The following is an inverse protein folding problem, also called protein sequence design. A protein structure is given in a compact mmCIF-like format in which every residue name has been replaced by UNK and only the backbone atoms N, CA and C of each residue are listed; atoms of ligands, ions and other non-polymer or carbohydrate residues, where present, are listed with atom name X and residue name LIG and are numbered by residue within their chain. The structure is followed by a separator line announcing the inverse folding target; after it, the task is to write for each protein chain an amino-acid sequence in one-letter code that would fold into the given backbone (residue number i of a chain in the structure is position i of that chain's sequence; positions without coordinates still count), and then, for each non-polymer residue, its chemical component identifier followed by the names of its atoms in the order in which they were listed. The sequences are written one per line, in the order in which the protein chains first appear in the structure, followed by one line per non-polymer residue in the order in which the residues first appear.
data_IF_905837369561
#
_entry.id   IF_905837369561
#
_cell.length_a   1.000
_cell.length_b   1.000
_cell.length_c   1.000
_cell.angle_alpha   90.00
_cell.angle_beta   90.00
_cell.angle_gamma   90.00
#
_symmetry.space_group_name_H-M   'P 1'
#
loop_
_entity.id
_entity.type
_entity.pdbx_description
1 polymer ?
#
# COMPACT_ATOMS: atom_id res chain seq x y z
N UNK A 1 29.97 8.42 -21.38
CA UNK A 1 30.61 7.02 -21.85
C UNK A 1 28.96 6.50 -21.59
N UNK A 2 28.03 6.62 -22.25
CA UNK A 2 27.09 5.44 -22.11
C UNK A 2 27.30 4.22 -22.26
N UNK A 3 27.13 3.86 -21.31
CA UNK A 3 27.42 2.15 -21.43
C UNK A 3 25.65 2.13 -21.88
N UNK A 4 26.07 1.16 -23.28
CA UNK A 4 24.83 0.22 -23.70
C UNK A 4 24.35 -0.95 -22.29
N UNK A 5 23.45 -0.68 -22.06
CA UNK A 5 22.72 -1.14 -20.87
C UNK A 5 22.54 -2.52 -21.53
N UNK A 6 22.65 -3.60 -21.35
CA UNK A 6 22.39 -5.24 -22.55
C UNK A 6 20.93 -5.22 -21.60
N UNK A 7 19.92 -5.11 -22.36
CA UNK A 7 18.60 -4.86 -22.44
C UNK A 7 17.89 -6.37 -22.18
N UNK A 8 18.48 -7.46 -22.94
CA UNK A 8 18.40 -8.64 -22.31
C UNK A 8 18.79 -9.08 -20.85
N UNK A 9 19.93 -8.47 -20.39
CA UNK A 9 20.58 -9.06 -19.02
C UNK A 9 19.63 -8.33 -18.33
N UNK A 10 19.01 -7.05 -18.40
CA UNK A 10 18.28 -6.93 -16.94
C UNK A 10 17.03 -7.14 -17.26
N UNK A 11 16.44 -7.66 -18.27
CA UNK A 11 15.23 -8.35 -18.25
C UNK A 11 15.86 -9.87 -17.81
N UNK A 12 16.40 -10.36 -17.73
CA UNK A 12 16.38 -11.32 -16.96
C UNK A 12 17.22 -11.45 -15.46
N UNK A 13 17.74 -10.56 -15.00
CA UNK A 13 17.88 -9.72 -13.13
C UNK A 13 16.87 -9.91 -13.19
N UNK A 14 15.63 -8.80 -13.93
CA UNK A 14 14.10 -8.96 -13.53
C UNK A 14 13.08 -9.89 -13.35
N UNK A 15 13.38 -10.70 -13.97
CA UNK A 15 12.78 -11.90 -14.39
C UNK A 15 13.14 -12.91 -12.84
N UNK A 16 14.19 -12.83 -12.95
CA UNK A 16 14.73 -14.24 -11.81
C UNK A 16 14.93 -13.06 -10.22
N UNK A 17 14.96 -11.92 -10.05
CA UNK A 17 14.69 -11.29 -9.11
C UNK A 17 12.98 -11.37 -8.48
N UNK A 18 12.02 -11.56 -9.77
CA UNK A 18 10.87 -11.60 -8.88
C UNK A 18 10.21 -12.75 -8.63
N UNK A 19 11.08 -13.86 -9.26
CA UNK A 19 10.86 -15.11 -8.85
C UNK A 19 11.39 -15.31 -8.00
N UNK A 20 13.17 -14.70 -7.42
CA UNK A 20 13.88 -15.28 -6.09
C UNK A 20 13.20 -14.58 -5.15
N UNK A 21 12.46 -13.47 -4.88
CA UNK A 21 11.73 -12.81 -4.04
C UNK A 21 10.52 -13.58 -3.64
N UNK A 22 10.00 -14.36 -4.18
CA UNK A 22 8.71 -15.45 -3.99
C UNK A 22 9.22 -16.36 -3.65
N UNK A 23 10.37 -16.79 -3.42
CA UNK A 23 11.03 -18.56 -2.99
C UNK A 23 11.69 -18.36 -1.98
N UNK A 24 10.81 -19.62 -1.53
CA UNK A 24 11.69 -20.22 0.14
C UNK A 24 12.51 -21.54 -0.77
N UNK A 25 13.78 -21.68 -0.17
CA UNK A 25 14.05 -23.13 0.07
C UNK A 25 13.39 -24.32 0.59
N UNK A 26 12.20 -24.55 1.17
CA UNK A 26 12.00 -25.26 1.96
C UNK A 26 10.73 -25.22 1.45
N UNK A 27 10.23 -24.34 1.11
CA UNK A 27 8.63 -24.19 0.43
C UNK A 27 8.34 -24.21 -1.22
N UNK A 28 9.45 -24.10 -1.98
CA UNK A 28 9.45 -23.38 -3.33
C UNK A 28 9.40 -22.28 -3.77
N UNK A 29 8.50 -21.74 -4.77
CA UNK A 29 8.14 -20.33 -4.92
C UNK A 29 6.47 -20.12 -4.56
N UNK A 30 6.21 -18.88 -4.14
CA UNK A 30 4.83 -18.52 -3.90
C UNK A 30 4.61 -17.91 -5.10
N UNK A 31 3.06 -18.42 -5.89
CA UNK A 31 2.72 -18.26 -6.93
C UNK A 31 2.00 -16.63 -6.91
N UNK A 32 1.46 -16.18 -5.60
CA UNK A 32 0.48 -15.58 -5.42
C UNK A 32 1.48 -14.42 -5.37
N UNK A 33 2.59 -13.99 -4.65
CA UNK A 33 3.87 -13.65 -4.16
C UNK A 33 4.16 -13.10 -5.25
N UNK A 34 4.36 -13.98 -6.27
CA UNK A 34 4.88 -13.62 -7.96
C UNK A 34 4.10 -12.52 -8.59
N UNK A 35 2.60 -12.95 -8.30
CA UNK A 35 1.98 -12.19 -9.30
C UNK A 35 1.73 -10.49 -8.63
N UNK A 36 1.38 -10.47 -6.96
CA UNK A 36 1.56 -9.57 -6.42
C UNK A 36 2.94 -8.73 -7.35
N UNK A 37 3.91 -9.12 -6.93
CA UNK A 37 4.97 -8.54 -7.34
C UNK A 37 5.06 -8.23 -9.17
N UNK A 38 4.80 -8.77 -10.04
CA UNK A 38 4.59 -8.38 -11.25
C UNK A 38 3.20 -7.45 -10.74
N UNK A 39 2.39 -7.66 -10.80
CA UNK A 39 1.24 -6.48 -10.44
C UNK A 39 2.14 -4.88 -9.69
N UNK A 40 2.99 -5.17 -8.76
CA UNK A 40 3.84 -3.92 -8.51
C UNK A 40 4.50 -3.31 -9.49
N UNK A 41 5.57 -4.10 -10.60
CA UNK A 41 6.16 -3.49 -11.68
C UNK A 41 5.45 -3.00 -12.49
N UNK A 42 4.09 -4.06 -13.00
CA UNK A 42 3.02 -3.32 -14.02
C UNK A 42 2.70 -1.57 -13.43
N UNK A 43 2.20 -1.90 -12.11
CA UNK A 43 1.55 -0.58 -11.53
C UNK A 43 2.67 0.41 -11.56
N UNK A 44 3.72 0.22 -11.29
CA UNK A 44 5.47 1.05 -11.33
C UNK A 44 5.19 1.86 -12.50
N UNK A 45 5.60 1.16 -13.34
CA UNK A 45 5.28 1.28 -15.36
C UNK A 45 4.11 2.17 -15.57
N UNK A 46 3.01 1.89 -15.25
CA UNK A 46 2.00 2.59 -15.64
C UNK A 46 1.95 4.45 -14.83
N UNK A 47 2.26 4.22 -13.66
CA UNK A 47 2.62 5.76 -12.81
C UNK A 47 3.90 6.54 -13.61
N UNK A 48 4.06 5.83 -14.99
CA UNK A 48 4.97 6.83 -15.41
C UNK A 48 4.63 7.04 -16.81
N UNK A 49 3.49 7.07 -17.14
CA UNK A 49 2.25 7.81 -18.42
C UNK A 49 1.52 8.68 -17.31
N UNK A 50 0.98 9.89 -18.55
CA UNK A 50 -0.19 10.56 -18.46
C UNK A 50 -1.29 10.05 -18.14
N UNK A 51 -1.60 9.08 -18.48
CA UNK A 51 -3.02 8.56 -18.14
C UNK A 51 -2.86 6.92 -17.78
N UNK A 52 -2.40 7.08 -16.24
CA UNK A 52 -2.04 5.50 -15.89
C UNK A 52 -2.97 4.19 -15.87
N UNK A 53 -4.34 4.79 -16.33
CA UNK A 53 -5.74 4.61 -16.32
C UNK A 53 -6.00 3.64 -17.51
N UNK A 54 -5.87 4.80 -18.86
CA UNK A 54 -5.77 3.93 -20.15
C UNK A 54 -4.15 3.05 -20.20
N UNK A 55 -3.17 3.24 -19.87
CA UNK A 55 -2.32 2.48 -19.95
C UNK A 55 -2.25 1.20 -19.13
N UNK A 56 -2.78 1.31 -18.24
CA UNK A 56 -3.57 -0.08 -17.36
C UNK A 56 -4.53 -1.01 -18.37
N UNK A 57 -5.48 -0.50 -19.26
CA UNK A 57 -6.16 -0.79 -19.68
C UNK A 57 -5.89 -1.52 -21.10
N UNK A 58 -4.90 -0.85 -21.92
CA UNK A 58 -4.63 -0.84 -22.65
C UNK A 58 -3.51 -2.23 -22.72
N UNK A 59 -3.22 -2.28 -21.43
CA UNK A 59 -1.85 -3.38 -21.17
C UNK A 59 -2.25 -4.61 -20.99
N UNK A 60 -3.67 -4.48 -20.38
CA UNK A 60 -4.43 -6.30 -20.01
C UNK A 60 -4.94 -6.31 -21.02
N UNK A 61 -5.14 -5.84 -22.47
CA UNK A 61 -5.59 -6.03 -23.95
C UNK A 61 -4.80 -6.58 -24.97
N UNK A 62 -3.35 -5.97 -24.56
CA UNK A 62 -1.98 -6.38 -24.99
C UNK A 62 -1.53 -7.79 -24.43
N UNK A 63 -1.62 -7.91 -23.22
CA UNK A 63 -1.44 -9.82 -22.37
C UNK A 63 -2.38 -10.20 -22.57
N UNK A 64 -3.91 -10.29 -22.81
CA UNK A 64 -4.85 -10.98 -23.61
C UNK A 64 -4.08 -11.56 -25.30
N UNK A 65 -3.71 -10.43 -25.91
CA UNK A 65 -3.34 -10.88 -26.67
C UNK A 65 -2.51 -12.00 -26.39
N UNK A 66 -1.05 -11.70 -26.00
CA UNK A 66 0.22 -12.38 -25.76
C UNK A 66 -0.37 -13.45 -25.18
N UNK A 67 -0.97 -13.33 -24.24
CA UNK A 67 -1.66 -14.95 -23.66
C UNK A 67 -2.54 -15.93 -24.76
N UNK A 68 -2.91 -15.31 -25.59
CA UNK A 68 -4.11 -15.76 -26.27
C UNK A 68 -5.26 -16.09 -25.42
N UNK A 69 -5.70 -15.83 -24.40
CA UNK A 69 -7.14 -16.09 -23.96
C UNK A 69 -7.38 -15.20 -22.82
N UNK A 70 -8.52 -14.90 -22.50
CA UNK A 70 -9.56 -13.46 -21.46
C UNK A 70 -8.88 -14.36 -20.27
N UNK A 71 -9.03 -13.56 -19.40
CA UNK A 71 -9.10 -13.36 -17.94
C UNK A 71 -10.68 -14.57 -17.46
N UNK A 72 -9.94 -15.54 -16.76
CA UNK A 72 -11.68 -16.18 -15.85
C UNK A 72 -12.48 -15.07 -15.63
N UNK A 73 -13.75 -15.43 -15.84
CA UNK A 73 -14.84 -14.37 -15.62
C UNK A 73 -15.35 -14.58 -14.30
N UNK A 74 -16.42 -13.78 -13.46
CA UNK A 74 -16.89 -14.25 -12.52
C UNK A 74 -16.41 -13.44 -11.62
N UNK A 75 -17.21 -13.64 -10.30
CA UNK A 75 -17.04 -13.07 -9.11
C UNK A 75 -15.44 -13.72 -8.62
N UNK A 76 -14.48 -12.84 -8.25
CA UNK A 76 -13.60 -13.52 -7.32
C UNK A 76 -13.57 -13.46 -5.81
N UNK A 77 -13.22 -14.79 -5.18
CA UNK A 77 -13.87 -14.92 -3.86
C UNK A 77 -13.22 -14.19 -2.78
N UNK A 78 -13.59 -14.03 -1.62
CA UNK A 78 -13.14 -13.16 -0.81
C UNK A 78 -11.49 -13.27 -0.31
N UNK A 79 -11.42 -14.57 -0.44
CA UNK A 79 -10.34 -15.69 -0.19
C UNK A 79 -9.16 -15.83 -1.13
N UNK A 80 -9.45 -15.17 -2.13
CA UNK A 80 -8.56 -15.56 -3.21
C UNK A 80 -7.84 -14.56 -3.17
N UNK A 81 -7.78 -13.45 -2.76
CA UNK A 81 -6.72 -12.62 -3.03
C UNK A 81 -5.93 -12.21 -1.25
N UNK A 82 -4.66 -12.22 -1.11
CA UNK A 82 -4.33 -11.90 0.41
C UNK A 82 -4.79 -10.78 0.92
N UNK A 83 -4.42 -10.73 2.38
CA UNK A 83 -5.16 -9.57 2.78
C UNK A 83 -4.57 -7.84 2.81
N UNK A 84 -5.52 -7.15 2.70
CA UNK A 84 -4.74 -5.64 2.30
C UNK A 84 -3.28 -5.29 2.42
N UNK A 85 -2.94 -4.97 3.81
CA UNK A 85 -1.44 -5.13 4.26
C UNK A 85 -0.70 -5.55 3.24
N UNK A 86 -0.94 -7.25 3.41
CA UNK A 86 0.10 -8.36 2.30
C UNK A 86 0.31 -7.94 0.85
N UNK A 87 -0.75 -7.44 0.45
CA UNK A 87 -1.21 -7.00 -0.89
C UNK A 87 -0.18 -5.68 -1.17
N UNK A 88 -0.08 -4.69 -0.01
CA UNK A 88 0.63 -3.55 -0.26
C UNK A 88 1.91 -4.02 0.26
N UNK A 89 2.55 -4.69 0.91
CA UNK A 89 3.78 -5.00 1.33
C UNK A 89 4.58 -5.78 0.07
N UNK A 90 3.74 -6.57 -0.66
CA UNK A 90 4.50 -7.65 -1.83
C UNK A 90 4.74 -6.79 -2.62
N UNK A 91 3.03 -6.08 -3.19
CA UNK A 91 3.69 -5.32 -4.54
C UNK A 91 4.57 -3.81 -4.41
N UNK A 92 4.33 -3.38 -3.01
CA UNK A 92 5.72 -2.87 -3.52
C UNK A 92 7.17 -2.92 -3.76
N UNK A 93 7.63 -3.91 -3.17
CA UNK A 93 8.16 -5.32 -3.32
C UNK A 93 9.18 -5.23 -5.11
N UNK A 94 7.71 -5.39 -6.05
CA UNK A 94 7.92 -5.04 -7.23
C UNK A 94 7.60 -4.51 -7.49
N UNK A 95 7.04 -3.09 -7.28
CA UNK A 95 7.87 -1.77 -8.05
C UNK A 95 8.75 -1.06 -7.70
N UNK A 96 9.17 -1.22 -5.96
CA UNK A 96 10.30 -1.04 -5.89
C UNK A 96 11.51 -1.66 -6.99
N UNK A 97 11.39 -2.59 -7.32
CA UNK A 97 12.21 -3.91 -7.93
C UNK A 97 12.40 -2.92 -9.31
N UNK A 98 11.09 -2.80 -10.04
CA UNK A 98 10.80 -1.75 -11.04
C UNK A 98 11.70 -0.28 -11.19
N UNK A 99 11.96 0.52 -9.98
CA UNK A 99 12.62 1.80 -9.84
C UNK A 99 13.63 1.42 -10.23
N UNK A 100 14.43 0.60 -9.63
CA UNK A 100 15.67 0.28 -9.76
C UNK A 100 16.48 -0.10 -10.92
N UNK A 101 15.48 -0.86 -11.87
CA UNK A 101 15.68 -0.74 -13.01
C UNK A 101 15.49 0.37 -14.04
N UNK A 102 14.42 1.11 -13.90
CA UNK A 102 13.39 2.21 -14.99
C UNK A 102 15.05 3.20 -14.86
N UNK A 103 15.75 3.25 -13.36
CA UNK A 103 16.48 4.63 -13.39
C UNK A 103 17.91 3.88 -14.28
N UNK A 104 18.01 2.89 -14.96
CA UNK A 104 18.80 2.33 -15.99
C UNK A 104 18.17 2.39 -16.96
N UNK A 105 17.09 2.43 -16.99
CA UNK A 105 16.12 2.86 -18.65
C UNK A 105 15.52 3.54 -19.10
N UNK A 106 16.52 4.82 -19.16
CA UNK A 106 16.31 6.31 -19.44
C UNK A 106 15.57 6.74 -21.13
N UNK A 107 15.74 5.59 -21.65
CA UNK A 107 15.82 5.61 -23.26
C UNK A 107 14.29 5.60 -23.96
N UNK A 108 13.45 5.30 -22.78
CA UNK A 108 12.20 4.84 -23.81
C UNK A 108 11.12 3.83 -23.12
N UNK A 109 9.98 4.42 -22.20
CA UNK A 109 9.30 4.00 -21.46
C UNK A 109 8.35 2.95 -22.07
N UNK A 110 7.92 3.20 -23.38
CA UNK A 110 7.06 2.22 -24.19
C UNK A 110 7.98 1.20 -24.38
N UNK A 111 9.30 1.16 -24.59
CA UNK A 111 10.16 -0.05 -24.68
C UNK A 111 9.87 -1.29 -23.70
N UNK A 112 10.56 -0.09 -22.36
CA UNK A 112 10.63 -1.29 -21.18
C UNK A 112 9.00 -1.78 -20.49
N UNK A 113 7.70 -1.27 -21.10
CA UNK A 113 6.70 -1.14 -20.95
C UNK A 113 6.43 -2.97 -21.46
N UNK A 114 6.54 -2.46 -22.26
CA UNK A 114 6.60 -4.00 -23.73
C UNK A 114 7.61 -4.96 -22.96
N UNK A 115 9.01 -4.48 -22.95
CA UNK A 115 10.02 -5.74 -22.22
C UNK A 115 8.75 -6.81 -20.82
N UNK A 116 8.41 -5.80 -20.06
CA UNK A 116 7.34 -5.83 -18.77
C UNK A 116 6.44 -7.00 -18.70
N UNK A 117 6.13 -6.44 -20.39
CA UNK A 117 4.78 -7.68 -20.74
C UNK A 117 5.10 -8.90 -21.33
N UNK A 118 6.15 -8.68 -21.98
CA UNK A 118 7.31 -10.12 -22.31
C UNK A 118 7.60 -10.72 -21.21
N UNK A 119 8.23 -9.79 -19.93
CA UNK A 119 8.43 -11.18 -18.65
C UNK A 119 7.52 -11.71 -18.20
N UNK A 120 6.13 -11.27 -17.60
CA UNK A 120 4.89 -11.77 -17.64
C UNK A 120 4.52 -12.75 -18.02
N UNK A 121 4.47 -12.34 -19.69
CA UNK A 121 3.71 -13.58 -20.23
C UNK A 121 4.53 -14.92 -20.40
N UNK A 122 6.04 -14.82 -20.18
CA UNK A 122 6.78 -15.76 -20.17
C UNK A 122 6.72 -16.10 -19.43
N UNK A 123 6.59 -15.73 -17.62
CA UNK A 123 6.32 -16.46 -16.39
C UNK A 123 5.20 -16.95 -16.18
N UNK A 124 3.89 -16.49 -16.95
CA UNK A 124 3.05 -17.14 -16.88
C UNK A 124 2.78 -18.67 -17.50
N UNK A 125 3.26 -18.46 -18.96
CA UNK A 125 2.99 -19.41 -19.79
C UNK A 125 3.90 -20.82 -19.27
N UNK A 126 5.27 -19.85 -18.64
CA UNK A 126 6.37 -21.30 -17.58
C UNK A 126 5.40 -22.29 -16.47
N UNK A 127 4.54 -21.54 -15.89
CA UNK A 127 3.64 -22.05 -15.04
C UNK A 127 2.51 -23.05 -15.20
N UNK A 128 2.57 -23.10 -16.61
CA UNK A 128 1.41 -23.90 -17.22
C UNK A 128 1.70 -25.79 -17.43
N UNK A 129 2.92 -25.49 -17.58
CA UNK A 129 3.82 -26.71 -17.40
C UNK A 129 3.78 -27.30 -16.05
N UNK A 130 3.31 -26.67 -15.13
CA UNK A 130 2.99 -26.86 -13.33
C UNK A 130 1.39 -27.18 -13.06
N UNK A 131 0.67 -26.75 -14.17
CA UNK A 131 -0.98 -26.80 -14.06
C UNK A 131 -1.24 -25.92 -13.59
N UNK A 132 -0.88 -24.42 -13.65
CA UNK A 132 -1.27 -23.51 -13.23
C UNK A 132 -1.98 -22.74 -14.57
N UNK A 133 -3.48 -22.55 -14.20
CA UNK A 133 -4.38 -21.66 -15.40
C UNK A 133 -3.90 -20.56 -16.27
N UNK A 134 -3.63 -19.99 -17.27
CA UNK A 134 -3.47 -18.97 -17.65
C UNK A 134 -4.30 -17.93 -17.47
N UNK A 135 -5.65 -18.67 -17.63
CA UNK A 135 -6.82 -17.72 -17.44
C UNK A 135 -7.10 -16.76 -16.11
N UNK A 136 -6.80 -17.94 -15.36
CA UNK A 136 -6.82 -17.68 -13.65
C UNK A 136 -5.92 -16.65 -13.18
N UNK A 137 -4.35 -17.01 -13.75
CA UNK A 137 -3.54 -16.23 -13.20
C UNK A 137 -3.99 -15.16 -13.61
N UNK A 138 -4.02 -14.92 -15.27
CA UNK A 138 -4.80 -13.60 -15.56
C UNK A 138 -5.74 -12.73 -14.61
N UNK A 139 -6.29 -13.46 -14.62
CA UNK A 139 -7.38 -13.14 -13.34
C UNK A 139 -7.01 -12.36 -11.89
N UNK A 140 -5.84 -13.14 -11.69
CA UNK A 140 -5.90 -12.86 -10.34
C UNK A 140 -4.54 -11.91 -10.58
N UNK A 141 -3.46 -11.27 -11.67
CA UNK A 141 -2.71 -10.54 -11.94
C UNK A 141 -3.46 -9.47 -12.00
N UNK A 142 -4.89 -9.30 -12.81
CA UNK A 142 -5.37 -7.68 -12.86
C UNK A 142 -6.18 -7.43 -11.60
N UNK A 143 -6.88 -8.20 -10.88
CA UNK A 143 -7.30 -7.84 -9.70
C UNK A 143 -6.00 -7.24 -8.78
N UNK A 144 -4.66 -8.15 -8.62
CA UNK A 144 -3.69 -7.63 -7.61
C UNK A 144 -3.21 -5.73 -8.40
N UNK A 145 -3.33 -5.81 -9.75
CA UNK A 145 -2.83 -4.64 -10.37
C UNK A 145 -4.26 -3.43 -9.87
N UNK A 146 -5.34 -3.67 -9.90
CA UNK A 146 -5.81 -3.38 -9.48
C UNK A 146 -6.13 -2.57 -8.52
N UNK A 147 -6.20 -3.41 -7.43
CA UNK A 147 -6.15 -3.43 -5.91
C UNK A 147 -4.15 -2.52 -5.39
N UNK A 148 -3.37 -2.72 -6.28
CA UNK A 148 -2.01 -1.97 -5.73
C UNK A 148 -2.33 -0.33 -6.45
N UNK A 149 -2.89 -0.28 -7.33
CA UNK A 149 -3.25 1.34 -8.18
C UNK A 149 -4.21 1.99 -7.13
N UNK A 150 -5.23 1.16 -6.85
CA UNK A 150 -5.90 1.66 -5.78
C UNK A 150 -5.59 2.18 -4.32
N UNK A 151 -4.59 1.66 -4.18
CA UNK A 151 -3.47 1.94 -2.52
C UNK A 151 -2.81 3.17 -3.43
N UNK A 152 -1.96 3.07 -4.45
CA UNK A 152 -1.43 4.56 -4.81
C UNK A 152 -1.94 5.57 -5.11
N UNK A 153 -2.99 5.43 -5.34
CA UNK A 153 -3.90 6.74 -5.69
C UNK A 153 -5.18 7.24 -4.98
N UNK A 154 -5.18 6.36 -3.92
CA UNK A 154 -5.63 6.83 -2.50
C UNK A 154 -4.58 6.98 -1.53
N UNK A 155 -3.50 7.09 -1.66
CA UNK A 155 -2.69 7.05 -0.77
C UNK A 155 -1.81 9.08 -1.12
N UNK A 156 -2.04 9.13 -2.05
CA UNK A 156 -1.94 10.35 -3.11
C UNK A 156 -2.97 11.01 -3.11
N UNK A 157 -4.04 10.27 -3.15
CA UNK A 157 -5.12 11.95 -3.24
C UNK A 157 -5.73 12.01 -2.07
N UNK A 158 -5.37 11.38 -0.85
CA UNK A 158 -5.96 11.65 0.47
C UNK A 158 -4.62 12.87 1.04
N UNK A 159 -3.57 12.63 0.64
CA UNK A 159 -2.86 13.52 1.13
C UNK A 159 -2.69 15.02 0.43
N UNK A 160 -3.09 14.73 -1.06
CA UNK A 160 -3.70 16.07 -1.50
C UNK A 160 -4.69 16.60 -0.67
N UNK A 161 -6.17 16.05 -0.39
CA UNK A 161 -7.48 16.27 -0.01
C UNK A 161 -6.65 17.20 1.29
N UNK A 162 -5.83 16.66 2.54
CA UNK A 162 -5.38 17.23 3.66
C UNK A 162 -5.06 18.16 3.75
N UNK A 163 -3.83 18.55 2.27
CA UNK A 163 -2.89 19.67 2.13
C UNK A 163 -3.63 20.71 1.37
N UNK A 164 -4.51 20.45 0.96
CA UNK A 164 -5.66 21.34 -0.60
C UNK A 164 -6.83 21.86 0.68
N UNK A 165 -7.61 21.04 1.10
CA UNK A 165 -8.37 21.30 2.18
C UNK A 165 -8.04 22.04 3.35
N UNK A 166 -7.11 21.20 3.91
CA UNK A 166 -7.32 20.91 5.60
C UNK A 166 -5.71 22.74 5.99
N UNK A 167 -5.01 22.11 5.29
CA UNK A 167 -3.74 23.47 5.27
C UNK A 167 -4.24 24.37 5.05
N UNK A 168 -4.34 24.69 3.38
CA UNK A 168 -4.22 25.77 2.45
C UNK A 168 -5.66 26.68 2.78
N UNK A 169 -7.05 26.15 3.46
CA UNK A 169 -8.17 26.58 3.59
C UNK A 169 -8.56 26.60 4.91
N UNK A 170 -7.92 25.41 5.88
CA UNK A 170 -8.76 25.76 7.20
C UNK A 170 -7.56 26.04 8.48
N UNK A 171 -6.26 25.97 7.49
CA UNK A 171 -4.87 26.44 8.60
C UNK A 171 -4.36 25.59 9.79
N UNK A 172 -4.53 24.02 8.96
CA UNK A 172 -4.22 22.85 9.97
C UNK A 172 -2.62 22.99 9.71
N UNK A 173 -2.18 22.88 10.89
CA UNK A 173 -0.49 22.28 10.62
C UNK A 173 -0.26 20.74 10.11
N UNK A 174 1.23 20.41 9.32
CA UNK A 174 1.31 19.20 8.62
C UNK A 174 0.87 18.19 9.84
N UNK A 175 1.40 18.77 11.75
CA UNK A 175 0.80 17.78 12.51
C UNK A 175 -0.66 17.19 12.64
N UNK A 176 -1.31 17.64 12.68
CA UNK A 176 -2.88 17.65 12.50
C UNK A 176 -2.83 17.23 11.20
N UNK A 177 -2.73 17.27 9.72
CA UNK A 177 -2.75 15.94 9.16
C UNK A 177 -2.53 14.50 9.34
N UNK A 178 -1.03 14.48 9.53
CA UNK A 178 -0.67 12.89 10.03
C UNK A 178 -1.73 12.60 11.45
N UNK A 179 -1.79 13.32 12.10
CA UNK A 179 -2.82 12.74 13.36
C UNK A 179 -4.17 12.43 12.91
N UNK A 180 -4.62 13.16 11.87
CA UNK A 180 -5.94 12.83 11.69
C UNK A 180 -5.94 11.79 10.52
N UNK A 181 -5.13 11.26 9.46
CA UNK A 181 -5.17 10.03 8.48
C UNK A 181 -4.86 8.89 9.44
N UNK A 182 -4.31 9.09 10.42
CA UNK A 182 -3.48 7.73 10.95
C UNK A 182 -4.83 7.78 11.97
N UNK A 183 -5.49 8.69 12.62
CA UNK A 183 -6.42 8.37 13.48
C UNK A 183 -8.03 7.71 12.59
N UNK A 184 -8.23 7.92 11.76
CA UNK A 184 -8.84 7.83 10.61
C UNK A 184 -8.89 6.19 9.64
N UNK A 185 -7.34 6.14 9.67
CA UNK A 185 -6.69 4.70 9.38
C UNK A 185 -7.25 3.42 10.67
N UNK A 186 -6.80 3.86 12.01
CA UNK A 186 -7.08 3.71 13.07
C UNK A 186 -8.55 3.57 13.57
N UNK A 187 -9.59 4.13 13.72
CA UNK A 187 -10.54 3.82 13.32
C UNK A 187 -11.34 2.96 12.14
N UNK A 188 -11.04 3.13 10.89
CA UNK A 188 -11.40 1.91 9.77
C UNK A 188 -11.06 0.60 10.51
N UNK A 189 -9.69 0.50 10.83
CA UNK A 189 -9.17 -1.15 11.36
C UNK A 189 -10.28 -1.46 12.47
N UNK A 190 -10.35 -0.57 13.48
CA UNK A 190 -11.55 -0.83 14.75
C UNK A 190 -12.66 -1.53 14.07
N UNK A 191 -13.54 -0.78 13.16
CA UNK A 191 -14.74 -1.06 12.78
C UNK A 191 -14.77 -1.96 11.33
N UNK A 192 -13.06 -2.61 10.94
CA UNK A 192 -13.66 -3.82 10.23
C UNK A 192 -13.11 -4.91 10.96
N UNK A 193 -12.29 -5.28 12.47
CA UNK A 193 -12.34 -6.10 13.04
C UNK A 193 -13.66 -6.27 13.82
N UNK A 194 -14.08 -7.58 14.04
CA UNK A 194 -15.07 -8.13 14.88
C UNK A 194 -14.65 -7.56 16.20
N UNK A 195 -16.04 -7.26 16.79
CA UNK A 195 -16.17 -7.19 18.68
C UNK A 195 -15.25 -7.57 19.37
N UNK A 196 -15.24 -9.39 19.37
CA UNK A 196 -14.45 -10.24 20.24
C UNK A 196 -12.97 -10.43 19.45
N UNK A 197 -12.17 -9.41 18.46
CA UNK A 197 -11.19 -9.12 18.35
C UNK A 197 -10.65 -8.11 18.70
N UNK A 198 -11.71 -6.65 18.95
CA UNK A 198 -11.30 -5.48 19.13
C UNK A 198 -10.81 -5.45 20.89
N UNK A 199 -9.67 -5.66 20.72
CA UNK A 199 -8.99 -5.17 22.37
C UNK A 199 -8.14 -4.23 23.14
N UNK A 200 -8.42 -3.71 24.04
CA UNK A 200 -7.77 -2.59 24.67
C UNK A 200 -6.37 -3.69 24.93
N UNK A 201 -5.05 -2.57 24.98
CA UNK A 201 -4.10 -2.99 24.84
C UNK A 201 -2.97 -2.09 25.74
N UNK A 202 -1.98 -2.66 26.29
CA UNK A 202 -1.48 -1.42 27.32
C UNK A 202 0.34 -1.31 26.38
N UNK A 203 0.67 -0.32 26.70
CA UNK A 203 2.18 0.08 25.92
C UNK A 203 2.58 -0.01 24.65
N UNK A 204 3.35 -0.77 24.52
CA UNK A 204 3.82 -1.42 23.13
C UNK A 204 3.52 -2.86 22.86
N UNK A 205 2.06 -3.45 23.54
CA UNK A 205 1.48 -4.74 23.35
C UNK A 205 0.63 -4.89 22.42
N UNK A 206 1.03 -3.71 21.41
CA UNK A 206 -0.38 -3.85 20.32
C UNK A 206 -0.93 -5.70 19.28
N UNK A 207 -1.72 -5.25 19.35
CA UNK A 207 -2.35 -6.34 18.38
C UNK A 207 -1.92 -6.50 17.26
N UNK A 208 -1.67 -7.49 16.52
CA UNK A 208 -1.22 -8.19 15.44
C UNK A 208 -1.94 -7.04 14.45
N UNK A 209 -3.37 -7.23 14.18
CA UNK A 209 -3.69 -6.13 13.35
C UNK A 209 -3.26 -4.81 12.90
N UNK A 210 -3.56 -4.64 14.46
CA UNK A 210 -3.07 -2.58 14.38
C UNK A 210 -1.22 -2.57 14.00
N UNK A 211 -0.73 -3.56 14.12
CA UNK A 211 0.89 -3.68 14.76
C UNK A 211 1.12 -3.84 12.68
N UNK A 212 0.36 -4.46 11.72
CA UNK A 212 0.53 -4.82 10.21
C UNK A 212 0.31 -3.45 9.82
N UNK A 213 -1.29 -2.99 10.24
CA UNK A 213 -1.56 -1.24 9.61
C UNK A 213 -0.47 -0.50 9.96
N UNK A 214 0.41 -0.59 11.25
CA UNK A 214 0.95 0.49 11.51
C UNK A 214 2.74 0.34 10.73
N UNK A 215 2.64 -0.84 10.67
CA UNK A 215 3.74 -1.57 9.77
C UNK A 215 4.02 -1.06 8.04
N UNK A 216 2.44 -1.03 7.56
CA UNK A 216 2.25 -0.08 6.27
C UNK A 216 2.68 1.25 6.65
N UNK A 217 2.45 2.01 7.06
CA UNK A 217 2.46 3.35 7.48
C UNK A 217 4.28 3.71 7.89
N UNK A 218 4.86 2.90 8.64
CA UNK A 218 6.06 3.42 8.65
C UNK A 218 6.77 3.09 7.42
N UNK A 219 6.83 1.81 6.75
CA UNK A 219 7.31 1.57 5.27
C UNK A 219 7.26 2.69 4.07
N UNK A 220 5.98 2.93 4.38
CA UNK A 220 5.93 4.32 3.47
C UNK A 220 6.88 5.41 3.62
N UNK A 221 6.67 5.72 5.02
CA UNK A 221 7.49 6.82 5.19
C UNK A 221 9.13 6.52 5.39
N UNK A 222 9.76 5.49 5.40
CA UNK A 222 10.94 4.89 5.48
C UNK A 222 11.08 5.24 3.71
N UNK A 223 10.62 4.76 2.94
CA UNK A 223 10.14 4.54 1.59
C UNK A 223 10.74 6.32 1.15
N UNK A 224 9.89 6.88 1.75
CA UNK A 224 10.04 8.47 0.96
C UNK A 224 11.47 9.24 2.27
N UNK A 225 12.15 8.71 2.55
CA UNK A 225 13.35 9.48 3.27
C UNK A 225 13.54 9.07 4.47
N UNK A 226 12.07 9.39 5.40
CA UNK A 226 12.00 9.58 7.01
C UNK A 226 13.37 8.13 7.71
N UNK A 227 14.31 8.49 8.12
CA UNK A 227 15.21 7.90 9.05
C UNK A 227 14.18 6.67 9.55
N UNK A 228 14.42 5.04 9.42
CA UNK A 228 14.29 3.91 10.26
C UNK A 228 14.01 4.18 11.43
N UNK A 229 15.08 4.69 11.71
CA UNK A 229 15.62 4.90 13.59
C UNK A 229 14.88 3.35 14.23
N UNK A 230 15.15 3.65 15.74
CA UNK A 230 14.22 3.29 16.62
C UNK A 230 12.65 2.96 16.16
N UNK A 231 12.33 1.74 16.86
CA UNK A 231 10.82 1.14 16.73
C UNK A 231 9.68 2.14 17.15
N UNK A 232 8.51 2.47 16.56
CA UNK A 232 8.14 4.31 16.24
C UNK A 232 6.81 3.76 17.78
N UNK A 233 7.34 2.43 18.12
CA UNK A 233 6.14 2.24 19.48
C UNK A 233 7.21 2.67 20.65
N UNK A 234 8.09 3.52 20.82
CA UNK A 234 9.22 3.50 21.99
C UNK A 234 8.13 5.34 22.30
N UNK A 235 7.73 5.91 21.48
CA UNK A 235 7.35 6.96 21.78
C UNK A 235 5.72 7.31 22.23
N UNK A 236 5.25 6.05 22.99
CA UNK A 236 3.67 6.10 22.99
C UNK A 236 4.31 5.89 24.62
N UNK A 237 3.13 7.01 25.26
CA UNK A 237 2.87 7.36 26.46
C UNK A 237 2.85 5.97 27.45
N UNK A 238 3.37 5.86 28.64
CA UNK A 238 3.24 4.95 29.84
C UNK A 238 1.51 5.29 30.25
N UNK A 239 0.79 3.84 30.46
CA UNK A 239 -0.21 3.94 30.29
C UNK A 239 -1.22 4.84 31.49
N UNK A 240 -0.77 5.76 31.82
CA UNK A 240 -1.38 5.84 33.45
C UNK A 240 -2.00 7.45 32.93
N UNK A 241 -2.34 7.53 31.97
CA UNK A 241 -3.17 9.04 30.68
C UNK A 241 -3.99 8.29 30.26
N UNK A 242 -5.71 8.36 30.70
CA UNK A 242 -6.75 8.34 29.77
C UNK A 242 -7.10 8.37 28.33
N UNK A 243 -7.50 7.20 27.68
CA UNK A 243 -7.46 7.21 26.08
C UNK A 243 -8.11 8.44 25.58
N UNK A 244 -6.82 9.18 24.18
CA UNK A 244 -7.31 10.77 24.07
C UNK A 244 -6.85 10.89 22.80
N UNK A 245 -8.19 10.06 21.95
CA UNK A 245 -8.03 9.88 20.60
C UNK A 245 -8.71 11.48 19.71
N UNK A 246 -7.91 11.63 19.09
CA UNK A 246 -8.09 13.21 18.23
C UNK A 246 -9.65 13.33 17.57
N UNK A 247 -10.69 13.28 18.11
CA UNK A 247 -11.83 13.33 17.48
C UNK A 247 -12.37 14.40 16.53
N UNK A 248 -12.03 15.28 17.17
CA UNK A 248 -12.15 16.69 16.47
C UNK A 248 -11.31 16.56 15.08
N UNK A 249 -10.01 16.26 15.02
CA UNK A 249 -9.51 16.17 13.46
C UNK A 249 -9.90 14.90 12.76
N UNK A 250 -10.40 13.73 13.46
CA UNK A 250 -11.31 12.59 12.64
C UNK A 250 -12.47 13.10 11.80
N UNK A 251 -13.32 13.91 12.84
CA UNK A 251 -14.68 14.38 12.46
C UNK A 251 -14.37 15.40 11.19
N UNK A 252 -13.10 16.21 10.72
CA UNK A 252 -12.80 17.22 9.93
C UNK A 252 -12.23 16.57 8.85
N UNK A 253 -11.85 15.15 9.02
CA UNK A 253 -11.53 14.34 7.49
C UNK A 253 -12.28 13.57 7.18
N UNK A 254 -12.78 12.73 8.02
CA UNK A 254 -13.46 11.92 7.95
C UNK A 254 -14.45 11.80 6.65
N UNK A 255 -15.48 12.80 6.79
CA UNK A 255 -16.41 12.98 5.34
C UNK A 255 -15.50 13.00 3.61
N UNK A 256 -14.15 13.65 3.55
CA UNK A 256 -13.58 13.63 2.58
C UNK A 256 -12.96 12.02 1.94
N UNK A 257 -12.39 11.04 3.22
CA UNK A 257 -11.98 10.24 3.46
C UNK A 257 -13.28 9.22 2.60
N UNK A 258 -14.44 9.52 3.25
CA UNK A 258 -15.19 8.71 3.01
C UNK A 258 -15.93 8.47 1.17
N UNK A 259 -16.13 10.39 0.85
CA UNK A 259 -16.66 10.75 -0.33
C UNK A 259 -15.50 10.37 -1.72
N UNK A 260 -14.65 10.04 -1.17
CA UNK A 260 -13.46 9.42 -2.12
C UNK A 260 -13.66 7.86 -2.09
N UNK A 261 -13.30 7.29 -0.86
CA UNK A 261 -13.44 6.12 -0.80
C UNK A 261 -14.60 5.22 -1.68
N UNK A 262 -16.08 6.26 -1.62
CA UNK A 262 -17.46 5.73 -2.34
C UNK A 262 -17.02 6.15 -3.40
N UNK A 263 -15.85 7.26 -4.06
CA UNK A 263 -15.90 7.40 -5.44
C UNK A 263 -15.12 6.04 -6.17
N UNK A 264 -14.22 6.06 -5.65
CA UNK A 264 -13.14 4.76 -6.11
C UNK A 264 -13.99 3.05 -5.59
N UNK A 265 -14.94 3.01 -5.42
CA UNK A 265 -15.50 1.84 -5.01
C UNK A 265 -14.79 1.23 -3.91
N UNK A 266 -14.09 1.86 -2.89
CA UNK A 266 -13.28 1.01 -2.14
C UNK A 266 -14.12 0.59 -1.11
N UNK A 267 -15.16 0.05 -0.92
CA UNK A 267 -15.91 -0.34 0.49
C UNK A 267 -15.32 -1.16 1.70
N UNK A 268 -14.51 -1.65 1.55
CA UNK A 268 -13.79 -2.48 2.76
C UNK A 268 -13.25 -1.54 3.28
N UNK A 269 -13.02 -1.74 4.81
CA UNK A 269 -12.85 -1.11 6.08
C UNK A 269 -11.75 -1.41 6.17
N UNK A 270 -10.83 -2.54 6.34
CA UNK A 270 -9.41 -3.09 5.97
C UNK A 270 -8.92 -2.02 4.89
N UNK A 271 -9.00 -2.39 4.10
CA UNK A 271 -8.61 -1.80 2.94
C UNK A 271 -8.40 -0.23 3.02
N UNK A 272 -9.51 0.33 3.46
CA UNK A 272 -9.68 1.63 4.02
C UNK A 272 -8.21 2.32 4.55
N UNK A 273 -8.66 1.15 5.49
CA UNK A 273 -7.40 1.87 7.15
C UNK A 273 -6.26 1.43 6.23
N UNK A 274 -5.67 0.50 5.62
CA UNK A 274 -4.36 0.35 4.95
C UNK A 274 -4.31 1.59 4.39
N UNK A 275 -5.30 2.21 3.14
CA UNK A 275 -4.94 3.37 2.53
C UNK A 275 -4.90 4.68 3.23
N UNK A 276 -5.52 5.04 4.42
CA UNK A 276 -5.42 5.99 5.51
C UNK A 276 -3.57 5.89 6.01
N UNK A 277 -3.30 4.26 6.92
CA UNK A 277 -1.87 4.45 7.04
C UNK A 277 -0.99 4.73 6.21
N UNK A 278 -1.17 4.65 5.24
CA UNK A 278 -0.05 4.56 3.41
C UNK A 278 0.15 6.50 3.09
N UNK A 279 -0.97 6.79 3.22
CA UNK A 279 -1.04 8.58 3.27
C UNK A 279 -1.00 9.28 4.68
N UNK A 280 -1.02 8.81 5.75
CA UNK A 280 -0.30 8.89 6.92
C UNK A 280 1.00 9.09 6.93
N UNK A 281 1.78 7.60 6.39
CA UNK A 281 3.25 7.19 6.01
C UNK A 281 3.86 8.64 5.28
N UNK A 282 3.06 8.71 3.83
CA UNK A 282 3.56 9.71 3.30
C UNK A 282 3.37 11.21 3.94
N UNK A 283 2.50 11.60 4.81
CA UNK A 283 2.17 13.65 5.37
C UNK A 283 3.55 13.18 6.75
N UNK A 284 4.01 12.08 6.80
CA UNK A 284 5.07 11.75 7.92
C UNK A 284 6.27 11.94 7.11
N UNK A 285 6.50 11.43 5.85
CA UNK A 285 7.45 12.12 5.16
C UNK A 285 7.93 13.49 4.65
N UNK A 286 6.50 13.82 4.21
CA UNK A 286 6.22 15.44 3.81
C UNK A 286 6.70 16.16 5.14
N UNK A 287 6.75 16.22 6.69
CA UNK A 287 7.13 16.79 7.30
C UNK A 287 8.34 16.38 8.07
N UNK A 288 8.80 15.46 8.04
CA UNK A 288 10.02 14.71 8.91
C UNK A 288 10.81 14.20 7.81
N UNK A 289 10.67 14.19 6.60
CA UNK A 289 11.91 13.75 5.36
C UNK A 289 12.77 14.67 4.90
N UNK A 290 14.12 14.52 4.29
CA UNK A 290 14.89 15.71 3.84
C UNK A 290 16.02 16.34 4.68
N UNK A 291 16.46 17.46 4.58
CA UNK A 291 17.55 17.44 4.81
C UNK A 291 17.36 18.47 6.03
N UNK A 292 16.22 19.15 5.72
CA UNK A 292 15.37 20.46 6.82
C UNK A 292 13.61 19.95 7.04
N UNK A 293 13.65 19.10 8.17
CA UNK A 293 12.59 18.65 8.18
C UNK A 293 11.64 19.99 8.99
N UNK A 294 10.67 19.65 8.89
CA UNK A 294 9.44 20.77 9.46
C UNK A 294 9.07 20.34 10.48
N UNK A 295 8.98 19.38 11.08
CA UNK A 295 9.05 18.39 12.56
C UNK A 295 9.73 17.25 12.12
N UNK A 296 10.66 17.05 13.78
CA UNK A 296 11.23 16.28 13.87
C UNK A 296 11.01 14.56 13.62
N UNK A 297 11.60 14.01 13.13
CA UNK A 297 11.22 12.39 12.84
C UNK A 297 10.93 11.97 14.45
N UNK A 298 11.26 12.11 15.65
CA UNK A 298 11.17 11.89 16.74
C UNK A 298 10.04 12.54 17.54
N UNK A 299 9.36 13.34 16.85
CA UNK A 299 7.99 13.75 17.14
C UNK A 299 7.23 13.32 16.35
N UNK A 300 7.17 13.29 14.77
CA UNK A 300 6.47 13.09 14.19
C UNK A 300 5.93 11.70 14.20
N UNK A 301 7.04 10.68 14.42
CA UNK A 301 6.48 9.58 14.14
C UNK A 301 6.00 8.75 15.64
N UNK A 302 5.53 9.16 17.08
CA UNK A 302 4.75 9.15 18.08
C UNK A 302 3.73 10.36 17.91
N UNK A 303 3.81 11.05 16.88
CA UNK A 303 2.31 11.74 16.89
C UNK A 303 1.25 10.79 16.01
N UNK A 304 1.84 10.11 15.24
CA UNK A 304 0.87 8.95 14.19
C UNK A 304 0.60 7.94 14.97
N UNK A 305 1.27 7.26 15.45
CA UNK A 305 1.90 5.99 16.52
C UNK A 305 0.28 6.38 17.79
N UNK A 306 0.54 7.72 18.02
CA UNK A 306 -0.64 7.88 19.79
C UNK A 306 -1.68 7.91 18.77
N UNK A 307 -2.09 8.79 17.33
CA UNK A 307 -3.39 9.10 16.79
C UNK A 307 -4.38 7.56 17.02
N UNK A 308 -2.96 6.71 15.91
CA UNK A 308 -3.94 5.30 15.71
C UNK A 308 -3.99 4.75 16.25
N UNK A 309 -3.07 4.22 18.06
CA UNK A 309 -3.43 3.89 18.33
C UNK A 309 -4.60 4.07 19.74
N UNK A 310 -4.63 5.40 19.80
CA UNK A 310 -6.15 5.86 21.00
C UNK A 310 -6.82 5.69 20.09
N UNK A 311 -7.41 6.18 18.62
CA UNK A 311 -8.35 6.01 18.14
C UNK A 311 -9.31 4.73 18.04
N UNK A 312 -7.79 3.64 17.69
CA UNK A 312 -8.29 2.08 17.50
C UNK A 312 -8.81 1.82 18.75
N UNK A 313 -8.11 2.12 20.44
CA UNK A 313 -8.73 1.94 21.39
C UNK A 313 -10.67 2.71 21.74
N UNK A 314 -10.12 3.74 21.37
CA UNK A 314 -11.72 4.68 22.15
C UNK A 314 -12.31 3.67 21.45
N UNK A 315 -12.48 3.51 19.94
CA UNK A 315 -13.73 2.45 19.08
C UNK A 315 -13.77 1.39 19.68
N UNK A 316 -12.98 0.25 20.18
CA UNK A 316 -13.32 -0.74 20.82
C UNK A 316 -13.80 -0.56 21.93
N UNK A 317 -13.53 0.49 22.57
CA UNK A 317 -13.99 0.77 24.29
C UNK A 317 -15.58 0.76 24.18
N UNK A 318 -15.61 1.50 22.83
CA UNK A 318 -17.08 2.33 22.57
C UNK A 318 -17.79 0.93 21.92
N UNK A 319 -17.37 -0.32 21.15
CA UNK A 319 -17.99 -0.92 20.66
C UNK A 319 -18.38 -2.39 21.79
N UNK A 320 -17.07 -2.70 23.05
CA UNK A 320 -17.90 -3.20 24.75
C UNK A 320 -18.34 -2.62 25.17
N UNK A 321 -18.83 -1.01 25.33
CA UNK A 321 -20.04 -0.45 25.88
C UNK A 321 -21.15 -0.71 25.13
N UNK A 322 -21.42 -1.69 24.03
CA UNK A 322 -22.67 -1.34 22.97
C UNK A 322 -22.93 -2.90 23.30
N UNK A 323 -22.19 -4.15 23.66
CA UNK A 323 -22.47 -5.26 23.63
C UNK A 323 -22.39 -5.40 25.16
N UNK A 324 -22.79 -4.60 26.10
CA UNK A 324 -23.29 -5.05 27.24
C UNK A 324 -24.90 -4.41 27.68
#
# INVERSE_FOLDING_TARGET
MFALTNKPDMGARLYSGLIHMASNPEQGTDVMKVIQHMAGVLVETYMVFDNPDEAMEASFDMLADLLGCEPLEGLVTRNALPPAHIMDFETERGRFAARMFFEEWLDCQFEFHKLILGIIHNIIVAWEDDHQSRAETFRLLIECVKRCMTYEIAAQELCDIVIEKKVALEGWSLGDCIASLSAVSGRRLALSVHTDICHMFRGADIPEHLDQVANVMTQEAVRLGVPAGSDWRFGLAANDIPVSAPINLILGIEPYCGSFFDAIGLRDQYAQSVCCAKAAGRMVAVAAGGEVPEMEPAIAKPLAMSAITETYKSVCMQQQSVSL
#
